data_IF_991716411063
#
_entry.id   IF_991716411063
#
_cell.length_a   1.000
_cell.length_b   1.000
_cell.length_c   1.000
_cell.angle_alpha   90.00
_cell.angle_beta   90.00
_cell.angle_gamma   90.00
#
_symmetry.space_group_name_H-M   'P 1'
#
loop_
_entity.id
_entity.type
_entity.pdbx_description
1 polymer ?
#
# COMPACT_ATOMS: atom_id res chain seq x y z
N UNK A 1 0.71 37.58 12.19
CA UNK A 1 0.63 36.21 11.42
C UNK A 1 0.45 35.35 11.75
N UNK A 2 -1.26 34.45 11.75
CA UNK A 2 -1.47 33.20 12.96
C UNK A 2 -0.75 32.47 13.27
N UNK A 3 -0.68 32.47 14.86
CA UNK A 3 -1.03 31.93 16.05
C UNK A 3 -1.55 30.48 15.28
N UNK A 4 -0.66 29.22 14.71
CA UNK A 4 -1.22 28.48 15.24
C UNK A 4 -0.69 28.02 16.47
N UNK A 5 -2.24 27.43 16.89
CA UNK A 5 -2.08 26.56 18.27
C UNK A 5 -2.09 25.08 18.14
N UNK A 6 -0.50 25.11 18.75
CA UNK A 6 -0.28 23.68 18.77
C UNK A 6 -0.97 22.35 19.24
N UNK A 7 -2.34 22.32 18.91
CA UNK A 7 -2.86 21.73 19.48
C UNK A 7 -2.89 20.37 18.80
N UNK A 8 -2.54 19.14 20.07
CA UNK A 8 -2.66 17.86 19.97
C UNK A 8 -4.29 17.59 19.96
N UNK A 9 -5.21 18.06 19.99
CA UNK A 9 -6.65 17.69 19.23
C UNK A 9 -6.54 17.45 17.91
N UNK A 10 -7.18 16.26 17.08
CA UNK A 10 -6.88 16.69 16.10
C UNK A 10 -8.39 17.78 15.57
N UNK A 11 -8.36 17.65 14.28
CA UNK A 11 -9.79 19.14 13.94
C UNK A 11 -10.70 18.16 14.02
N UNK A 12 -10.75 17.00 13.28
CA UNK A 12 -11.95 15.80 13.15
C UNK A 12 -11.36 14.69 14.13
N UNK A 13 -12.74 14.25 14.63
CA UNK A 13 -12.20 12.85 15.73
C UNK A 13 -13.43 12.28 15.72
N UNK A 14 -13.26 10.49 15.52
CA UNK A 14 -14.20 9.84 16.09
C UNK A 14 -15.10 10.20 17.01
N UNK A 15 -16.03 9.80 17.18
CA UNK A 15 -16.96 9.86 18.36
C UNK A 15 -16.81 8.50 19.04
N UNK A 16 -16.78 9.22 20.54
CA UNK A 16 -16.76 8.40 21.32
C UNK A 16 -15.15 8.19 22.13
N UNK A 17 -14.48 9.76 21.43
CA UNK A 17 -13.06 9.68 22.12
C UNK A 17 -12.74 10.90 22.25
N UNK A 18 -11.65 11.43 23.28
CA UNK A 18 -11.78 12.86 23.97
C UNK A 18 -10.62 12.92 24.43
N UNK A 19 -9.51 14.10 24.53
CA UNK A 19 -8.42 14.22 25.38
C UNK A 19 -7.21 14.55 24.40
N UNK A 20 -6.31 15.08 24.43
CA UNK A 20 -5.16 15.17 23.52
C UNK A 20 -4.24 13.96 23.49
N UNK A 21 -3.76 14.10 22.34
CA UNK A 21 -2.91 12.90 22.07
C UNK A 21 -1.43 13.02 22.41
N UNK A 22 -0.89 12.18 22.42
CA UNK A 22 0.50 11.62 23.27
C UNK A 22 1.41 12.15 22.49
N UNK A 23 2.78 12.92 22.35
CA UNK A 23 4.06 13.00 21.81
C UNK A 23 4.60 11.44 22.20
N UNK A 24 5.13 11.28 21.33
CA UNK A 24 6.16 10.19 22.01
C UNK A 24 7.56 9.78 20.69
N UNK A 25 8.38 9.58 21.08
CA UNK A 25 9.55 9.36 20.00
C UNK A 25 9.28 7.99 19.78
N UNK A 26 9.46 7.88 18.20
CA UNK A 26 9.44 6.72 17.38
C UNK A 26 9.99 5.67 18.09
N UNK A 27 10.93 5.56 18.95
CA UNK A 27 11.93 4.06 19.55
C UNK A 27 11.13 3.93 20.39
N UNK A 28 10.34 4.63 21.26
CA UNK A 28 10.15 4.20 22.14
C UNK A 28 9.00 3.30 22.01
N UNK A 29 7.81 3.57 20.87
CA UNK A 29 6.37 2.71 20.37
C UNK A 29 6.76 1.74 19.63
N UNK A 30 7.91 1.88 19.07
CA UNK A 30 8.06 0.78 17.72
C UNK A 30 8.90 -0.16 18.46
N UNK A 31 8.01 -1.34 17.77
CA UNK A 31 8.90 -2.88 17.93
C UNK A 31 9.21 -3.31 16.75
N UNK A 32 10.74 -3.22 16.42
CA UNK A 32 11.70 -3.80 15.63
C UNK A 32 11.54 -5.20 15.42
N UNK A 33 11.57 -6.25 14.83
CA UNK A 33 11.72 -7.64 14.67
C UNK A 33 12.21 -7.91 13.66
N UNK A 34 13.14 -8.85 13.87
CA UNK A 34 14.11 -9.89 13.12
C UNK A 34 14.13 -11.39 12.99
N UNK A 35 13.30 -12.01 12.59
CA UNK A 35 13.28 -13.32 12.07
C UNK A 35 14.28 -14.08 11.30
N UNK A 36 15.60 -13.48 11.66
CA UNK A 36 16.82 -14.59 10.79
C UNK A 36 16.24 -15.63 10.12
N UNK A 37 16.79 -16.40 8.91
CA UNK A 37 17.31 -17.09 8.16
C UNK A 37 17.89 -18.03 7.80
N UNK A 38 17.95 -19.00 7.52
CA UNK A 38 19.02 -19.79 7.18
C UNK A 38 18.60 -20.23 5.69
N UNK A 39 19.07 -20.02 4.62
CA UNK A 39 18.64 -20.32 3.18
C UNK A 39 19.17 -21.62 2.80
N UNK A 40 18.34 -22.77 2.49
CA UNK A 40 18.69 -23.77 1.45
C UNK A 40 18.65 -24.06 0.17
N UNK A 41 19.98 -23.88 -0.33
CA UNK A 41 20.00 -23.90 -1.91
C UNK A 41 18.92 -25.05 -2.31
N UNK A 42 18.16 -25.94 -2.13
CA UNK A 42 17.34 -26.66 -2.73
C UNK A 42 15.96 -26.57 -2.59
N UNK A 43 15.65 -25.13 -1.41
CA UNK A 43 14.55 -24.81 -0.94
C UNK A 43 14.31 -23.20 -2.16
N UNK A 44 12.89 -23.37 -2.27
CA UNK A 44 12.32 -21.97 -2.93
C UNK A 44 12.05 -20.98 -1.72
N UNK A 45 12.13 -20.11 -1.90
CA UNK A 45 11.69 -18.46 -1.18
C UNK A 45 11.11 -17.59 -2.03
N UNK A 46 10.23 -16.97 -1.63
CA UNK A 46 8.98 -15.90 -2.21
C UNK A 46 10.23 -14.86 -1.22
N UNK A 47 10.64 -13.71 -2.69
CA UNK A 47 11.28 -12.58 -1.99
C UNK A 47 9.85 -11.32 -2.21
N UNK A 48 10.17 -10.45 -1.63
CA UNK A 48 9.58 -9.18 -1.42
C UNK A 48 10.13 -7.83 -1.78
N UNK A 49 9.18 -7.10 -2.51
CA UNK A 49 10.04 -5.45 -2.48
C UNK A 49 8.64 -4.80 -2.10
N UNK A 50 9.08 -3.45 -1.73
CA UNK A 50 8.05 -2.86 -1.32
C UNK A 50 8.07 -1.18 -2.19
N UNK A 51 6.83 -0.74 -3.03
CA UNK A 51 6.53 0.08 -3.78
C UNK A 51 6.57 1.20 -3.29
N UNK A 52 6.74 2.20 -4.42
CA UNK A 52 7.17 3.73 -3.85
C UNK A 52 5.83 4.29 -3.66
N UNK A 53 5.80 5.36 -2.81
CA UNK A 53 4.48 6.08 -3.03
C UNK A 53 3.05 5.44 -2.09
N UNK A 54 4.13 4.54 -0.84
CA UNK A 54 2.74 4.04 -0.15
C UNK A 54 2.10 2.91 -0.83
N UNK A 55 2.67 2.15 -1.82
CA UNK A 55 1.99 1.52 -2.78
C UNK A 55 2.09 -0.35 -2.70
N UNK A 56 2.08 -0.40 -1.10
CA UNK A 56 2.06 -1.82 -0.48
C UNK A 56 3.58 -2.78 -1.00
N UNK A 57 3.67 -4.13 -0.05
CA UNK A 57 4.29 -4.66 0.34
C UNK A 57 4.18 -6.11 -1.34
N UNK A 58 4.94 -5.83 -1.87
CA UNK A 58 4.58 -6.82 -3.48
C UNK A 58 5.61 -8.30 -3.54
N UNK A 59 4.82 -9.18 -3.84
CA UNK A 59 5.93 -10.33 -4.64
C UNK A 59 6.70 -9.79 -5.60
N UNK A 60 8.09 -9.87 -4.93
CA UNK A 60 9.56 -9.67 -6.34
C UNK A 60 9.87 -10.93 -7.02
N UNK A 61 9.01 -11.99 -6.89
CA UNK A 61 9.67 -13.62 -7.67
C UNK A 61 9.67 -14.33 -6.83
N UNK A 62 9.89 -15.58 -6.82
CA UNK A 62 10.46 -16.94 -6.36
C UNK A 62 12.17 -17.07 -6.74
N UNK A 63 12.73 -17.42 -5.79
CA UNK A 63 14.47 -18.14 -5.86
C UNK A 63 14.66 -19.03 -5.10
N UNK A 64 15.17 -20.18 -6.13
CA UNK A 64 16.08 -20.88 -5.02
C UNK A 64 17.03 -20.46 -4.26
N UNK A 65 16.98 -21.24 -3.09
CA UNK A 65 18.32 -20.34 -2.26
C UNK A 65 19.45 -19.99 -2.72
N UNK A 66 20.25 -21.19 -3.60
CA UNK A 66 21.39 -21.52 -4.26
C UNK A 66 21.25 -20.17 -5.61
N UNK A 67 20.10 -19.09 -5.66
CA UNK A 67 20.39 -18.31 -6.61
C UNK A 67 20.83 -16.61 -5.43
N UNK A 68 19.95 -17.05 -4.61
CA UNK A 68 20.10 -15.80 -3.68
C UNK A 68 21.81 -15.43 -2.71
N UNK A 69 22.67 -14.62 -3.40
CA UNK A 69 24.03 -14.66 -3.21
C UNK A 69 24.34 -13.95 -1.67
N UNK A 70 23.58 -13.31 -1.05
CA UNK A 70 23.68 -12.98 0.27
C UNK A 70 22.92 -13.97 0.89
N UNK A 71 23.48 -14.13 1.54
CA UNK A 71 22.37 -14.86 2.91
C UNK A 71 22.02 -14.82 4.14
N UNK A 72 21.60 -12.78 3.92
CA UNK A 72 21.36 -12.18 5.71
C UNK A 72 19.91 -11.25 4.81
N UNK A 73 18.83 -12.64 5.25
CA UNK A 73 17.69 -12.62 4.82
C UNK A 73 16.63 -12.77 6.41
N UNK A 74 15.19 -12.20 6.41
CA UNK A 74 14.37 -12.68 7.37
C UNK A 74 13.13 -12.88 7.00
N UNK A 75 12.90 -13.79 7.57
CA UNK A 75 11.28 -14.14 7.31
C UNK A 75 9.99 -13.28 8.09
N UNK A 76 9.14 -12.86 7.10
CA UNK A 76 8.44 -12.42 7.34
C UNK A 76 6.77 -12.84 7.40
N UNK A 77 5.96 -12.38 8.13
CA UNK A 77 4.50 -12.36 8.98
C UNK A 77 3.82 -12.01 8.44
N UNK A 78 2.39 -11.70 8.45
CA UNK A 78 1.40 -11.30 7.60
C UNK A 78 1.49 -10.29 9.07
N UNK A 79 1.23 -9.19 8.57
CA UNK A 79 1.08 -7.58 9.44
C UNK A 79 2.12 -7.15 9.96
N UNK A 80 3.41 -7.84 9.18
CA UNK A 80 4.23 -6.95 9.44
C UNK A 80 4.32 -5.77 8.62
N UNK A 81 5.16 -4.49 9.18
CA UNK A 81 5.02 -3.18 8.85
C UNK A 81 6.56 -2.98 7.95
N UNK A 82 6.79 -2.82 6.96
CA UNK A 82 8.51 -3.08 5.76
C UNK A 82 8.51 -1.10 6.01
N UNK A 83 9.41 -1.04 6.50
CA UNK A 83 10.44 0.77 5.62
C UNK A 83 11.69 -0.04 5.00
N UNK A 84 11.66 0.44 3.20
CA UNK A 84 13.11 0.28 3.02
C UNK A 84 13.65 1.17 3.08
N UNK A 85 14.93 0.94 3.87
CA UNK A 85 15.78 1.86 3.87
C UNK A 85 16.60 2.63 2.43
N UNK A 86 16.40 2.45 1.39
CA UNK A 86 17.07 2.83 0.03
C UNK A 86 15.69 3.62 -0.30
N UNK A 87 14.24 3.32 0.15
CA UNK A 87 13.44 3.98 -0.98
C UNK A 87 12.29 4.92 0.14
N UNK A 88 12.65 4.64 1.14
CA UNK A 88 11.36 5.48 1.92
C UNK A 88 10.98 6.90 2.03
N UNK A 89 12.13 7.47 1.63
CA UNK A 89 12.06 9.10 1.35
C UNK A 89 10.92 9.32 0.00
N UNK A 90 10.77 7.90 -1.00
CA UNK A 90 9.72 8.00 -1.58
C UNK A 90 8.51 6.88 -1.51
N UNK A 91 8.54 6.89 -0.22
CA UNK A 91 6.77 6.44 0.63
C UNK A 91 7.29 4.57 0.04
N UNK A 92 7.79 4.23 0.22
CA UNK A 92 8.89 2.46 0.02
C UNK A 92 8.34 2.23 1.84
N UNK A 93 6.87 2.29 2.06
CA UNK A 93 6.10 1.20 3.02
C UNK A 93 5.43 0.81 2.95
N UNK A 94 5.14 -0.15 3.62
CA UNK A 94 3.75 -1.75 3.68
C UNK A 94 3.87 -2.05 4.59
N UNK A 95 2.27 -2.42 4.90
CA UNK A 95 2.55 -3.98 5.03
C UNK A 95 2.02 -5.06 4.92
N UNK A 96 3.22 -6.46 5.26
CA UNK A 96 2.89 -7.48 4.41
C UNK A 96 1.30 -8.45 4.51
N UNK A 97 0.99 -8.62 3.75
CA UNK A 97 -0.28 -8.93 3.30
C UNK A 97 -0.40 -10.23 3.38
N UNK A 98 -1.79 -11.00 3.55
CA UNK A 98 -1.56 -12.29 4.11
C UNK A 98 -1.17 -13.43 3.09
N UNK A 99 -1.52 -12.96 1.66
CA UNK A 99 -1.02 -13.73 0.64
C UNK A 99 0.91 -13.89 0.68
N UNK A 100 1.68 -12.70 1.74
CA UNK A 100 3.13 -13.14 1.30
C UNK A 100 3.62 -13.20 2.91
N UNK A 101 2.82 -14.14 3.92
CA UNK A 101 2.97 -14.69 4.75
C UNK A 101 3.82 -15.88 4.41
N UNK A 102 5.53 -15.68 5.04
CA UNK A 102 6.34 -16.48 5.54
C UNK A 102 7.34 -16.26 4.05
N UNK A 103 7.04 -15.18 3.00
CA UNK A 103 7.85 -14.55 2.35
C UNK A 103 9.14 -13.92 3.15
N UNK A 104 10.36 -13.48 2.14
CA UNK A 104 11.65 -13.30 2.70
C UNK A 104 11.97 -12.07 2.43
N UNK A 105 12.68 -11.18 3.04
CA UNK A 105 13.32 -9.80 2.70
C UNK A 105 14.90 -9.24 3.34
N UNK A 106 15.55 -8.71 2.26
CA UNK A 106 17.00 -8.75 3.19
C UNK A 106 17.35 -7.67 3.78
N UNK A 107 18.08 -7.80 5.22
CA UNK A 107 18.18 -6.73 5.68
C UNK A 107 18.75 -5.06 4.97
N UNK A 108 17.93 -4.44 4.07
CA UNK A 108 18.15 -3.60 3.71
C UNK A 108 16.47 -2.93 3.92
N UNK A 109 15.36 -3.67 4.30
CA UNK A 109 14.63 -3.48 5.27
C UNK A 109 14.92 -3.19 6.44
N UNK A 110 13.74 -2.18 7.31
CA UNK A 110 13.27 -2.82 8.96
C UNK A 110 11.63 -3.34 8.73
N UNK A 111 12.06 -3.83 9.75
CA UNK A 111 10.77 -4.83 10.17
C UNK A 111 10.15 -4.30 11.42
N UNK A 112 8.89 -4.17 11.19
CA UNK A 112 8.34 -3.73 12.69
C UNK A 112 7.28 -4.50 12.94
N UNK A 113 6.34 -4.21 13.76
CA UNK A 113 5.31 -4.99 14.61
C UNK A 113 4.35 -4.24 15.36
N UNK A 114 3.32 -4.13 15.63
CA UNK A 114 2.54 -3.19 16.53
C UNK A 114 2.44 -4.33 17.68
N UNK A 115 2.39 -3.22 18.70
CA UNK A 115 2.10 -3.88 20.07
C UNK A 115 0.99 -3.03 20.42
N UNK A 116 1.23 -2.53 21.78
CA UNK A 116 0.41 -2.17 22.75
C UNK A 116 0.48 -0.57 22.61
N UNK A 117 1.26 -0.05 22.49
CA UNK A 117 1.53 1.28 22.13
C UNK A 117 1.31 1.96 20.70
N UNK A 118 1.32 0.93 19.45
CA UNK A 118 1.10 1.10 18.33
C UNK A 118 0.42 0.18 17.47
N UNK A 119 -0.38 0.23 16.95
CA UNK A 119 -0.80 -0.70 15.83
C UNK A 119 -0.38 -0.16 14.59
N UNK A 120 -0.33 -1.49 13.72
CA UNK A 120 0.60 -1.40 12.41
C UNK A 120 -0.11 -0.92 11.07
N UNK A 121 -1.50 -1.04 11.45
CA UNK A 121 -2.20 -0.12 9.94
C UNK A 121 -2.46 1.36 11.01
N UNK A 122 -2.34 2.02 11.49
CA UNK A 122 -2.35 2.90 12.02
C UNK A 122 -0.92 3.78 12.00
N UNK A 123 0.18 2.68 12.35
CA UNK A 123 1.81 2.99 11.45
C UNK A 123 1.43 3.22 10.34
N UNK A 124 0.72 2.31 9.48
CA UNK A 124 1.27 2.55 8.01
C UNK A 124 0.30 3.77 7.72
N UNK A 125 -0.52 4.47 8.00
CA UNK A 125 -1.28 5.31 7.82
C UNK A 125 -0.22 6.73 7.94
N UNK A 126 0.16 6.87 9.39
CA UNK A 126 1.28 7.81 9.82
C UNK A 126 2.36 7.82 8.69
N UNK A 127 2.73 6.67 8.34
CA UNK A 127 4.08 6.53 7.23
C UNK A 127 3.65 7.31 6.07
N UNK A 128 2.17 7.47 5.71
CA UNK A 128 1.63 7.77 4.30
C UNK A 128 1.79 9.83 4.54
N UNK A 129 1.40 10.02 5.47
CA UNK A 129 1.34 11.58 6.18
C UNK A 129 2.41 12.80 5.71
N UNK A 130 2.34 14.18 5.22
CA UNK A 130 3.66 14.59 5.00
C UNK A 130 4.55 15.03 5.86
N UNK A 131 4.07 14.49 6.80
CA UNK A 131 5.05 14.86 8.56
C UNK A 131 6.17 13.71 8.20
N UNK A 132 5.54 12.42 8.50
CA UNK A 132 6.56 11.85 8.64
C UNK A 132 7.63 11.43 7.42
N UNK A 133 6.65 11.71 6.09
CA UNK A 133 7.97 11.82 5.03
C UNK A 133 8.71 12.68 5.00
N UNK A 134 8.29 14.06 5.88
CA UNK A 134 9.52 14.94 6.26
C UNK A 134 10.50 13.79 7.01
N UNK A 135 9.94 13.44 8.39
CA UNK A 135 10.67 12.76 8.74
C UNK A 135 11.87 11.82 8.32
N UNK A 136 11.00 11.11 7.59
CA UNK A 136 12.17 10.36 6.78
C UNK A 136 13.28 10.92 6.13
N UNK A 137 12.66 11.97 5.00
CA UNK A 137 13.86 12.63 4.65
C UNK A 137 14.68 13.42 5.56
N UNK A 138 14.48 14.24 6.44
CA UNK A 138 15.35 14.60 7.52
C UNK A 138 16.41 13.43 8.35
N UNK A 139 16.11 11.90 8.10
CA UNK A 139 16.62 11.25 8.91
C UNK A 139 17.53 10.10 7.83
N UNK A 140 17.94 10.68 6.65
CA UNK A 140 18.30 10.11 5.19
C UNK A 140 19.87 11.00 4.65
N UNK A 141 20.88 10.29 4.46
CA UNK A 141 21.63 10.87 4.24
C UNK A 141 22.28 10.59 2.77
N UNK A 142 22.83 11.22 2.05
CA UNK A 142 23.56 10.77 0.21
C UNK A 142 23.42 12.50 -0.40
N UNK A 143 23.86 12.55 -1.18
CA UNK A 143 23.99 13.55 -2.34
C UNK A 143 22.80 13.58 -3.25
N UNK A 144 21.94 12.32 -3.77
CA UNK A 144 21.04 12.36 -4.85
C UNK A 144 20.04 11.11 -3.89
N UNK A 145 18.85 11.98 -4.65
CA UNK A 145 17.94 11.90 -3.61
C UNK A 145 17.48 10.30 -4.02
N UNK A 146 17.75 9.70 -5.16
CA UNK A 146 17.53 8.16 -5.81
C UNK A 146 18.25 7.41 -4.82
N UNK A 147 19.43 7.50 -4.25
CA UNK A 147 20.61 7.45 -3.37
C UNK A 147 20.65 7.37 -2.11
N UNK A 148 19.56 7.98 -1.49
CA UNK A 148 19.71 8.28 0.24
C UNK A 148 19.87 6.81 0.66
N UNK A 149 20.33 7.03 1.81
CA UNK A 149 20.37 5.88 2.84
C UNK A 149 19.41 6.37 3.92
N UNK A 150 18.42 5.16 4.76
CA UNK A 150 17.94 5.75 5.21
C UNK A 150 18.63 5.56 6.91
N UNK A 151 19.07 6.36 7.85
CA UNK A 151 19.01 6.54 9.24
C UNK A 151 18.29 5.89 10.09
N UNK A 152 17.41 4.85 10.21
CA UNK A 152 16.68 4.39 11.18
C UNK A 152 17.12 4.92 12.33
N UNK A 153 18.32 4.98 13.15
CA UNK A 153 18.45 5.32 14.67
C UNK A 153 17.96 6.82 14.74
N UNK A 154 18.35 7.76 13.97
CA UNK A 154 18.15 8.94 13.33
C UNK A 154 16.57 8.62 14.10
N UNK A 155 15.61 8.29 13.07
CA UNK A 155 14.54 8.69 12.58
C UNK A 155 13.66 8.35 13.81
N UNK A 156 14.25 7.45 14.65
CA UNK A 156 13.77 6.40 16.18
C UNK A 156 13.76 7.55 17.29
N UNK A 157 14.50 8.98 16.65
CA UNK A 157 14.92 9.91 18.27
C UNK A 157 13.38 10.56 17.83
N UNK A 158 12.90 11.00 16.82
CA UNK A 158 12.02 11.46 16.02
C UNK A 158 10.76 11.73 16.81
N UNK A 159 10.47 12.39 17.58
CA UNK A 159 8.61 12.62 18.06
C UNK A 159 7.22 12.38 16.99
N UNK A 160 6.53 11.73 17.33
CA UNK A 160 4.95 11.71 16.96
C UNK A 160 4.19 11.73 17.95
N UNK A 161 2.54 12.69 16.94
CA UNK A 161 1.81 12.57 18.07
C UNK A 161 0.73 11.37 17.81
N UNK A 162 0.18 10.66 18.92
CA UNK A 162 -0.48 9.27 18.84
C UNK A 162 -1.58 9.36 19.44
N UNK A 163 -3.10 9.60 19.30
CA UNK A 163 -4.17 8.75 19.97
C UNK A 163 -3.39 7.53 20.86
N UNK A 164 -4.50 7.24 21.94
CA UNK A 164 -4.61 5.79 22.49
C UNK A 164 -4.75 4.54 21.72
N UNK A 165 -4.29 3.63 21.72
CA UNK A 165 -4.23 2.25 21.19
C UNK A 165 -5.92 2.10 20.74
N UNK A 166 -7.32 2.24 21.24
CA UNK A 166 -8.15 1.90 21.05
C UNK A 166 -8.49 3.06 19.59
N UNK A 167 -8.25 4.03 19.60
CA UNK A 167 -8.45 5.17 18.87
C UNK A 167 -8.13 4.94 17.40
N UNK A 168 -6.41 4.33 17.99
CA UNK A 168 -5.83 4.16 16.52
C UNK A 168 -6.34 2.84 15.91
N UNK A 169 -6.61 1.93 16.42
CA UNK A 169 -7.56 0.28 16.17
C UNK A 169 -8.72 1.50 15.04
N UNK A 170 -9.67 1.96 15.34
CA UNK A 170 -10.74 2.69 15.29
C UNK A 170 -10.65 3.48 14.33
N UNK A 171 -9.36 4.25 14.06
CA UNK A 171 -9.13 4.68 12.72
C UNK A 171 -8.94 3.81 11.52
N UNK A 172 -7.84 2.84 11.82
CA UNK A 172 -7.40 1.75 11.14
C UNK A 172 -8.54 1.18 10.32
N UNK A 173 -9.35 0.61 11.47
CA UNK A 173 -10.35 -0.36 10.45
C UNK A 173 -11.30 1.08 9.56
N UNK A 174 -11.67 2.57 10.26
CA UNK A 174 -12.61 3.04 8.95
C UNK A 174 -11.59 3.32 7.30
N UNK A 175 -10.06 3.43 7.99
CA UNK A 175 -9.66 3.72 6.65
C UNK A 175 -9.57 2.16 5.21
N UNK A 176 -9.51 1.02 6.54
CA UNK A 176 -9.34 -0.14 6.03
C UNK A 176 -11.20 -0.37 4.92
N UNK A 177 -11.87 0.06 5.92
CA UNK A 177 -13.96 -0.23 5.13
C UNK A 177 -13.31 0.81 4.00
N UNK A 178 -12.72 2.27 4.08
CA UNK A 178 -12.56 3.00 2.81
C UNK A 178 -11.82 2.29 1.69
N UNK A 179 -10.64 1.86 1.86
CA UNK A 179 -9.76 1.56 0.95
C UNK A 179 -10.92 0.15 0.61
N UNK A 180 -11.54 -0.98 0.91
CA UNK A 180 -12.17 -1.91 0.58
C UNK A 180 -13.55 -1.30 -0.43
N UNK A 181 -14.08 -0.07 0.04
CA UNK A 181 -15.07 0.20 -1.03
C UNK A 181 -14.78 0.74 -2.13
N UNK A 182 -13.18 1.49 -1.78
CA UNK A 182 -12.62 1.67 -3.61
C UNK A 182 -12.58 0.28 -3.86
N UNK A 183 -12.17 -0.42 -3.58
CA UNK A 183 -11.76 -1.38 -4.91
C UNK A 183 -12.67 -2.46 -5.19
N UNK A 184 -14.26 -2.40 -4.19
CA UNK A 184 -15.56 -2.75 -4.70
C UNK A 184 -16.23 -1.52 -5.87
N UNK A 185 -15.91 -0.51 -5.43
CA UNK A 185 -16.29 0.40 -6.83
C UNK A 185 -15.47 0.31 -8.45
N UNK A 186 -13.95 0.35 -8.23
CA UNK A 186 -12.55 -0.36 -9.14
C UNK A 186 -13.40 -1.48 -9.68
N UNK A 187 -13.72 -2.81 -9.43
CA UNK A 187 -14.08 -4.00 -10.08
C UNK A 187 -15.29 -3.57 -10.57
N UNK A 188 -16.34 -2.59 -10.28
CA UNK A 188 -17.70 -2.47 -10.39
C UNK A 188 -17.49 -1.24 -11.67
N UNK A 189 -16.47 -1.08 -11.32
CA UNK A 189 -16.12 0.43 -13.60
C UNK A 189 -15.55 -0.49 -13.73
N UNK A 190 -14.84 -1.42 -14.19
CA UNK A 190 -13.86 -2.53 -14.98
C UNK A 190 -14.96 -3.30 -15.61
N UNK A 191 -15.79 -4.02 -14.66
CA UNK A 191 -16.93 -4.67 -15.14
C UNK A 191 -17.75 -3.77 -16.00
N UNK A 192 -18.19 -2.70 -15.57
CA UNK A 192 -18.91 -1.95 -16.45
C UNK A 192 -18.27 -1.53 -18.25
N UNK A 193 -16.81 -1.16 -17.70
CA UNK A 193 -16.05 -0.74 -18.96
C UNK A 193 -16.06 -2.12 -19.84
N UNK A 194 -15.93 -3.51 -19.35
CA UNK A 194 -16.05 -4.55 -20.49
C UNK A 194 -17.48 -4.61 -20.70
N UNK A 195 -18.13 -5.13 -20.18
CA UNK A 195 -19.38 -5.07 -20.80
C UNK A 195 -19.54 -4.20 -21.90
N UNK A 196 -19.49 -2.39 -21.59
CA UNK A 196 -19.32 -1.51 -22.85
C UNK A 196 -18.65 -2.23 -24.07
N UNK A 197 -17.72 -2.45 -23.57
CA UNK A 197 -16.47 -2.98 -25.02
C UNK A 197 -17.06 -4.10 -25.72
N UNK A 198 -18.00 -5.08 -24.78
CA UNK A 198 -18.38 -6.51 -25.21
C UNK A 198 -19.59 -5.83 -26.18
N UNK A 199 -20.35 -5.47 -25.44
CA UNK A 199 -21.75 -4.07 -26.44
C UNK A 199 -21.37 -3.91 -27.48
N UNK A 200 -20.26 -2.86 -27.46
CA UNK A 200 -20.12 -2.40 -29.16
C UNK A 200 -19.59 -2.94 -29.86
N UNK A 201 -18.95 -4.11 -29.44
CA UNK A 201 -17.99 -5.13 -30.62
C UNK A 201 -19.32 -5.89 -31.13
N UNK A 202 -20.33 -5.92 -30.66
CA UNK A 202 -21.96 -7.16 -30.70
C UNK A 202 -22.58 -5.96 -31.51
N UNK A 203 -22.64 -4.93 -31.16
CA UNK A 203 -23.35 -3.71 -31.97
C UNK A 203 -23.06 -3.38 -33.63
N UNK A 204 -22.06 -3.44 -33.39
CA UNK A 204 -21.29 -3.03 -35.23
C UNK A 204 -21.43 -4.81 -35.73
N UNK A 205 -21.40 -4.39 -37.38
CA UNK A 205 -21.17 -6.06 -37.86
C UNK A 205 -19.19 -6.28 -37.52
N UNK A 206 -19.66 -6.91 -37.62
CA UNK A 206 -18.19 -8.10 -37.80
C UNK A 206 -17.12 -7.98 -39.25
N UNK A 207 -16.18 -7.77 -39.79
CA UNK A 207 -15.43 -7.76 -40.83
C UNK A 207 -16.03 -8.93 -41.82
N UNK A 208 -16.70 -8.83 -42.94
CA UNK A 208 -17.90 -9.59 -43.96
C UNK A 208 -18.83 -9.78 -43.47
N UNK A 209 -19.43 -9.42 -42.32
CA UNK A 209 -21.18 -9.07 -42.01
C UNK A 209 -22.03 -7.82 -42.44
N UNK A 210 -23.07 -8.13 -42.80
CA UNK A 210 -23.88 -6.40 -43.07
C UNK A 210 -24.74 -6.02 -42.03
N UNK A 211 -24.66 -7.35 -40.92
CA UNK A 211 -25.51 -7.50 -40.03
C UNK A 211 -24.53 -7.50 -38.62
N UNK A 212 -24.85 -6.45 -37.38
CA UNK A 212 -24.45 -6.77 -35.82
C UNK A 212 -25.38 -7.92 -35.24
N UNK A 213 -24.25 -8.43 -34.27
CA UNK A 213 -24.97 -9.51 -33.03
C UNK A 213 -25.98 -9.20 -32.48
N UNK A 214 -26.04 -8.13 -31.84
CA UNK A 214 -26.96 -7.63 -30.66
C UNK A 214 -27.36 -6.16 -31.39
N UNK A 215 -29.12 -5.95 -31.50
CA UNK A 215 -29.32 -4.77 -31.93
C UNK A 215 -30.74 -4.32 -30.69
N UNK A 216 -30.61 -2.84 -30.50
CA UNK A 216 -31.93 -2.06 -29.69
C UNK A 216 -33.33 -2.66 -30.20
N UNK A 217 -34.11 -3.20 -29.37
CA UNK A 217 -35.45 -3.31 -29.93
C UNK A 217 -36.50 -2.65 -30.82
N UNK A 218 -36.58 -2.73 -32.03
CA UNK A 218 -36.64 -1.65 -32.93
C UNK A 218 -36.28 -1.18 -33.80
N UNK A 219 -34.83 -1.34 -34.13
CA UNK A 219 -34.33 -1.34 -34.93
C UNK A 219 -34.12 -2.49 -35.64
N UNK A 220 -34.91 -2.98 -36.40
CA UNK A 220 -34.80 -3.77 -37.46
C UNK A 220 -34.48 -2.92 -38.83
N UNK A 221 -33.52 -3.32 -39.67
CA UNK A 221 -33.52 -3.01 -41.01
C UNK A 221 -34.36 -3.70 -41.38
N UNK A 222 -35.13 -2.57 -42.33
CA UNK A 222 -36.49 -3.32 -43.60
C UNK A 222 -35.23 -3.08 -44.71
N UNK A 223 -35.26 -4.33 -44.70
CA UNK A 223 -34.94 -4.46 -46.25
C UNK A 223 -34.99 -3.79 -47.31
N UNK A 224 -34.39 -3.25 -48.36
CA UNK A 224 -34.78 -2.64 -49.23
C UNK A 224 -35.54 -1.02 -49.08
N UNK A 225 -34.63 -0.27 -48.85
CA UNK A 225 -34.60 1.06 -49.72
C UNK A 225 -33.58 1.46 -50.51
N UNK A 226 -33.28 0.71 -51.90
CA UNK A 226 -32.83 1.05 -52.97
C UNK A 226 -32.53 2.73 -53.05
N UNK A 227 -32.10 3.59 -52.78
CA UNK A 227 -31.50 4.61 -53.20
C UNK A 227 -31.44 5.01 -54.90
N UNK A 228 -32.92 4.84 -55.47
CA UNK A 228 -32.60 4.90 -56.85
C UNK A 228 -32.70 6.82 -56.82
N UNK A 229 -31.65 7.03 -57.75
CA UNK A 229 -30.72 8.21 -58.30
C UNK A 229 -30.31 7.71 -59.44
#
# INVERSE_FOLDING_TARGET
MANQTNSKVPAIRLTGFSGEWEEKPIGEILSETKRAIVLEDNQQYELVTVKRRNGGVVSRGHLWGREILVKNYSQLQTGDFLISKRQVVHGATGIVPAELNQAIVSNEYLVAVGNNEIATEFLTILASLPDMRKKFFLSSYGVDIEKLFFDADDWKKRNITIPGIAEQTKIGEYFRDMDSLIELHQRKLDRQVALKNAMLQKMFPKSGATTPEIRFKGFTVDADRKLTS
#
